data_IF_952677537204
#
_entry.id   IF_952677537204
#
_cell.length_a   1.000
_cell.length_b   1.000
_cell.length_c   1.000
_cell.angle_alpha   90.00
_cell.angle_beta   90.00
_cell.angle_gamma   90.00
#
_symmetry.space_group_name_H-M   'P 1'
#
loop_
_entity.id
_entity.type
_entity.pdbx_description
1 polymer ?
#
# COMPACT_ATOMS: atom_id res chain seq x y z
N UNK A 1 -2.46 -52.09 17.59
CA UNK A 1 -2.59 -51.08 16.58
C UNK A 1 -2.39 -49.51 17.11
N UNK A 2 -1.49 -48.58 16.39
CA UNK A 2 -1.01 -47.98 16.58
C UNK A 2 -1.66 -46.69 15.81
N UNK A 3 -2.08 -45.52 17.17
CA UNK A 3 -2.42 -44.37 16.41
C UNK A 3 -2.41 -43.80 15.39
N UNK A 4 -3.16 -43.99 14.28
CA UNK A 4 -3.20 -42.77 12.96
C UNK A 4 -5.03 -41.93 13.50
N UNK A 5 -5.75 -42.52 14.21
CA UNK A 5 -6.83 -41.28 14.41
C UNK A 5 -6.36 -39.46 15.30
N UNK A 6 -5.63 -39.67 15.95
CA UNK A 6 -4.91 -38.66 16.51
C UNK A 6 -4.68 -37.52 16.21
N UNK A 7 -4.17 -38.01 14.17
CA UNK A 7 -2.86 -36.84 13.76
C UNK A 7 -4.54 -35.89 13.07
N UNK A 8 -5.18 -37.02 12.37
CA UNK A 8 -6.55 -36.55 11.48
C UNK A 8 -7.12 -35.32 11.77
N UNK A 9 -7.52 -35.47 13.39
CA UNK A 9 -8.02 -35.07 14.28
C UNK A 9 -8.00 -33.67 14.90
N UNK A 10 -6.45 -33.70 14.99
CA UNK A 10 -5.80 -32.55 15.38
C UNK A 10 -5.64 -31.57 13.80
N UNK A 11 -5.19 -31.86 12.53
CA UNK A 11 -5.00 -31.65 11.79
C UNK A 11 -6.75 -30.85 11.57
N UNK A 12 -7.68 -31.27 11.58
CA UNK A 12 -9.10 -31.05 11.34
C UNK A 12 -9.31 -29.85 12.39
N UNK A 13 -9.21 -30.20 13.58
CA UNK A 13 -9.42 -29.24 14.89
C UNK A 13 -8.22 -28.17 14.31
N UNK A 14 -7.32 -27.94 13.64
CA UNK A 14 -6.42 -27.05 14.00
C UNK A 14 -6.89 -25.77 12.63
N UNK A 15 -7.57 -26.48 11.72
CA UNK A 15 -7.97 -25.85 10.34
C UNK A 15 -9.37 -25.42 10.76
N UNK A 16 -10.07 -26.03 11.75
CA UNK A 16 -11.21 -25.55 12.48
C UNK A 16 -11.05 -24.08 13.23
N UNK A 17 -9.94 -24.24 13.77
CA UNK A 17 -9.81 -23.21 14.70
C UNK A 17 -9.19 -21.92 14.24
N UNK A 18 -8.46 -22.01 13.05
CA UNK A 18 -8.04 -21.25 12.06
C UNK A 18 -9.14 -20.42 11.02
N UNK A 19 -10.09 -20.93 10.87
CA UNK A 19 -11.19 -20.69 10.16
C UNK A 19 -12.30 -19.49 11.12
N UNK A 20 -12.17 -20.10 12.28
CA UNK A 20 -12.97 -19.30 13.20
C UNK A 20 -12.23 -18.12 13.65
N UNK A 21 -10.72 -18.65 13.88
CA UNK A 21 -10.27 -17.20 14.05
C UNK A 21 -10.16 -15.92 12.86
N UNK A 22 -10.17 -16.43 12.05
CA UNK A 22 -9.83 -15.68 10.33
C UNK A 22 -11.53 -14.85 10.42
N UNK A 23 -12.82 -15.72 10.56
CA UNK A 23 -14.01 -15.45 10.86
C UNK A 23 -13.88 -14.23 12.15
N UNK A 24 -13.74 -14.19 13.08
CA UNK A 24 -12.92 -13.45 14.15
C UNK A 24 -12.79 -12.38 13.77
N UNK A 25 -11.61 -12.32 13.12
CA UNK A 25 -10.79 -11.26 12.80
C UNK A 25 -11.88 -10.16 11.31
N UNK A 26 -12.39 -11.32 10.46
CA UNK A 26 -13.22 -10.08 9.74
C UNK A 26 -14.32 -9.60 10.24
N UNK A 27 -14.87 -10.34 11.54
CA UNK A 27 -16.52 -9.72 12.12
C UNK A 27 -15.21 -8.09 12.83
N UNK A 28 -14.46 -8.67 13.86
CA UNK A 28 -13.79 -7.12 14.11
C UNK A 28 -13.48 -6.51 13.24
N UNK A 29 -12.16 -6.75 12.73
CA UNK A 29 -12.12 -5.17 11.59
C UNK A 29 -13.52 -4.45 10.68
N UNK A 30 -14.71 -5.03 10.34
CA UNK A 30 -15.67 -5.00 9.92
C UNK A 30 -16.63 -3.81 11.02
N UNK A 31 -16.28 -4.73 12.21
CA UNK A 31 -17.20 -3.55 13.27
C UNK A 31 -16.32 -2.62 13.32
N UNK A 32 -15.31 -2.25 13.64
CA UNK A 32 -14.53 -1.23 13.80
C UNK A 32 -14.41 -0.25 12.51
N UNK A 33 -14.18 -0.84 11.33
CA UNK A 33 -14.39 -0.02 10.06
C UNK A 33 -15.75 0.40 9.89
N UNK A 34 -16.82 0.15 10.48
CA UNK A 34 -18.25 0.67 10.03
C UNK A 34 -18.19 1.33 11.46
N UNK A 35 -17.49 1.76 12.85
CA UNK A 35 -17.70 2.35 13.73
C UNK A 35 -17.00 3.64 13.03
N UNK A 36 -15.65 3.57 12.81
CA UNK A 36 -14.37 4.69 11.83
C UNK A 36 -15.49 5.70 11.18
N UNK A 37 -16.10 4.46 9.95
CA UNK A 37 -16.66 5.47 9.12
C UNK A 37 -17.90 6.29 9.33
N UNK A 38 -18.56 5.97 10.44
CA UNK A 38 -20.04 6.57 11.67
C UNK A 38 -19.57 8.03 12.18
N UNK A 39 -18.35 7.96 12.28
CA UNK A 39 -17.40 9.22 13.16
C UNK A 39 -17.02 10.02 12.12
N UNK A 40 -17.04 11.70 12.68
CA UNK A 40 -16.43 12.35 11.42
C UNK A 40 -15.12 12.55 11.89
N UNK A 41 -14.76 12.77 10.33
CA UNK A 41 -13.06 12.50 11.00
C UNK A 41 -12.50 12.99 9.16
N UNK A 42 -11.05 13.11 9.18
CA UNK A 42 -10.35 13.28 8.13
C UNK A 42 -10.47 12.30 6.87
N UNK A 43 -10.02 10.78 7.23
CA UNK A 43 -10.73 9.96 6.42
C UNK A 43 -11.99 9.66 5.87
N UNK A 44 -12.86 9.99 5.93
CA UNK A 44 -13.89 10.21 5.29
C UNK A 44 -13.40 11.21 3.26
N UNK A 45 -12.75 12.11 4.00
CA UNK A 45 -12.54 12.77 2.36
C UNK A 45 -11.24 12.61 2.54
N UNK A 46 -10.53 11.08 2.28
CA UNK A 46 -9.20 11.23 2.19
C UNK A 46 -9.18 9.72 1.72
N UNK A 47 -7.87 8.95 0.41
CA UNK A 47 -7.96 8.02 -0.12
C UNK A 47 -6.77 7.14 0.40
N UNK A 48 -7.33 5.77 0.88
CA UNK A 48 -6.35 4.97 1.56
C UNK A 48 -5.71 3.98 0.79
N UNK A 49 -4.09 4.08 0.80
CA UNK A 49 -3.42 3.23 -0.21
C UNK A 49 -2.41 1.87 0.74
N UNK A 50 -3.12 0.86 1.14
CA UNK A 50 -2.70 -0.15 1.81
C UNK A 50 -1.01 -1.03 0.69
N UNK A 51 -0.47 -1.22 1.77
CA UNK A 51 0.84 -1.71 1.45
C UNK A 51 0.97 -2.87 1.75
N UNK A 52 1.24 -3.84 0.95
CA UNK A 52 1.32 -5.34 0.67
C UNK A 52 2.56 -5.52 0.64
N UNK A 53 3.27 -5.82 1.12
CA UNK A 53 5.09 -5.70 1.25
C UNK A 53 5.42 -6.52 2.13
N UNK A 54 5.23 -7.64 2.10
CA UNK A 54 5.17 -9.05 2.69
C UNK A 54 7.36 -9.60 2.14
N UNK A 55 7.92 -9.04 3.11
CA UNK A 55 9.42 -9.56 2.44
C UNK A 55 10.00 -9.92 3.54
N UNK A 56 10.91 -10.97 3.87
CA UNK A 56 11.24 -11.76 4.72
C UNK A 56 12.11 -10.96 5.84
N UNK A 57 13.03 -9.43 5.32
CA UNK A 57 13.70 -8.93 5.35
C UNK A 57 13.56 -7.60 6.15
N UNK A 58 11.63 -7.51 5.74
CA UNK A 58 11.11 -6.04 5.69
C UNK A 58 10.81 -6.11 7.36
N UNK A 59 10.96 -5.10 8.16
CA UNK A 59 10.75 -4.57 9.65
C UNK A 59 9.00 -4.48 9.96
N UNK A 60 8.65 -4.72 8.57
CA UNK A 60 7.15 -4.75 8.00
C UNK A 60 6.50 -5.56 8.07
N UNK A 61 6.31 -6.77 9.16
CA UNK A 61 5.48 -7.83 8.44
C UNK A 61 3.85 -7.88 7.90
N UNK A 62 2.99 -6.93 7.80
CA UNK A 62 2.04 -6.35 8.55
C UNK A 62 1.32 -5.85 7.16
N UNK A 63 0.18 -5.50 6.65
CA UNK A 63 -0.41 -4.91 5.84
C UNK A 63 -0.60 -3.54 6.54
N UNK A 64 -0.31 -2.64 6.02
CA UNK A 64 -0.37 -1.20 6.87
C UNK A 64 -0.99 -0.14 5.75
N UNK A 65 -1.85 0.64 6.26
CA UNK A 65 -2.74 1.86 5.08
C UNK A 65 -2.37 2.58 5.70
N UNK A 66 -1.99 3.76 4.45
CA UNK A 66 -1.93 5.24 4.84
C UNK A 66 -3.11 6.38 4.34
N UNK A 67 -3.32 7.10 4.92
CA UNK A 67 -3.67 7.94 4.47
C UNK A 67 -3.44 9.07 3.58
N UNK A 68 -3.66 9.24 2.16
CA UNK A 68 -3.51 10.64 1.50
C UNK A 68 -4.26 11.15 1.13
N UNK A 69 -4.06 12.61 0.83
CA UNK A 69 -5.04 13.40 0.30
C UNK A 69 -6.25 13.67 -0.70
N UNK A 70 -7.34 13.76 -0.62
CA UNK A 70 -8.07 13.35 -1.77
C UNK A 70 -7.28 13.73 -3.22
N UNK A 71 -6.87 15.11 -3.08
CA UNK A 71 -5.84 16.07 -4.11
C UNK A 71 -4.76 14.99 -4.45
N UNK A 72 -4.19 14.16 -4.28
CA UNK A 72 -3.17 13.32 -4.02
C UNK A 72 -2.99 12.24 -5.25
N UNK A 73 -2.14 12.15 -6.22
CA UNK A 73 -2.34 11.04 -6.57
C UNK A 73 -1.14 10.38 -6.36
N UNK A 74 -1.38 8.78 -6.55
CA UNK A 74 -0.25 7.66 -6.75
C UNK A 74 -0.51 6.95 -8.39
N UNK A 75 0.98 7.05 -8.53
CA UNK A 75 1.41 6.63 -9.75
C UNK A 75 2.88 5.66 -9.35
N UNK A 76 3.41 5.36 -10.46
CA UNK A 76 4.90 4.96 -11.12
C UNK A 76 5.40 6.15 -11.45
N UNK A 77 6.90 6.35 -11.64
CA UNK A 77 7.25 7.14 -12.15
C UNK A 77 7.06 7.65 -13.73
N UNK A 78 6.94 6.48 -14.07
CA UNK A 78 6.54 6.31 -16.24
C UNK A 78 5.40 6.73 -15.72
N UNK A 79 4.34 6.38 -15.39
CA UNK A 79 3.25 6.79 -15.32
C UNK A 79 2.89 8.48 -15.27
N UNK A 80 3.74 8.59 -14.26
CA UNK A 80 3.80 10.35 -14.40
C UNK A 80 4.34 11.21 -14.85
N UNK A 81 4.95 10.43 -15.99
CA UNK A 81 5.59 10.87 -16.89
C UNK A 81 4.52 11.07 -18.27
N UNK A 82 3.42 10.17 -18.30
CA UNK A 82 2.85 10.32 -19.04
C UNK A 82 1.93 11.30 -18.92
N UNK A 83 1.48 11.10 -17.60
CA UNK A 83 0.47 12.04 -17.34
C UNK A 83 0.39 13.48 -17.46
N UNK A 84 2.46 13.87 -17.22
CA UNK A 84 2.59 15.05 -17.42
C UNK A 84 2.66 15.43 -18.76
N UNK A 85 2.99 14.40 -19.68
CA UNK A 85 3.23 14.79 -21.28
C UNK A 85 1.78 15.00 -22.12
N UNK A 86 0.58 14.49 -21.44
CA UNK A 86 -0.30 14.85 -21.93
C UNK A 86 -1.23 16.18 -21.41
N UNK A 87 -1.40 16.98 -22.45
CA UNK A 87 -2.31 18.32 -21.68
C UNK A 87 -3.33 18.21 -21.59
N UNK A 88 -3.67 18.69 -19.89
CA UNK A 88 -4.97 18.34 -19.60
C UNK A 88 -5.27 16.94 -18.80
N UNK A 89 -4.43 15.84 -18.78
CA UNK A 89 -4.80 14.85 -18.16
C UNK A 89 -4.35 15.12 -16.27
N UNK A 90 -3.49 16.04 -16.07
CA UNK A 90 -3.21 16.14 -14.62
C UNK A 90 -2.69 17.85 -14.73
N UNK A 91 -3.51 18.36 -13.70
CA UNK A 91 -3.65 20.18 -13.63
C UNK A 91 -2.20 20.26 -12.65
N UNK A 92 -0.84 20.35 -13.32
CA UNK A 92 0.12 20.80 -13.03
C UNK A 92 0.68 22.36 -12.86
N UNK A 93 0.86 22.88 -12.58
CA UNK A 93 1.49 24.58 -13.01
C UNK A 93 2.51 24.43 -13.54
N UNK A 94 2.96 25.53 -14.08
CA UNK A 94 4.20 25.81 -15.16
C UNK A 94 5.53 25.47 -13.91
N UNK A 95 5.28 26.51 -12.85
CA UNK A 95 6.57 26.13 -11.55
C UNK A 95 6.74 24.96 -10.88
N UNK A 96 5.97 24.04 -10.58
CA UNK A 96 6.07 22.64 -10.44
C UNK A 96 6.68 21.88 -11.33
N UNK A 97 6.18 21.84 -12.60
CA UNK A 97 6.87 21.14 -13.62
C UNK A 97 8.38 21.55 -13.71
N UNK A 98 8.97 22.93 -13.63
CA UNK A 98 10.16 23.51 -13.98
C UNK A 98 11.16 22.85 -12.61
N UNK A 99 10.42 22.99 -10.95
CA UNK A 99 10.84 21.93 -10.33
C UNK A 99 10.79 20.30 -10.47
N UNK A 100 10.49 19.94 -10.82
CA UNK A 100 10.40 18.57 -11.53
C UNK A 100 11.22 17.97 -12.16
N UNK A 101 11.91 18.93 -13.47
CA UNK A 101 12.46 18.65 -14.93
C UNK A 101 14.08 19.15 -13.66
N UNK A 102 13.95 20.25 -13.27
CA UNK A 102 15.34 20.04 -12.37
C UNK A 102 15.92 19.20 -11.22
N UNK A 103 15.11 18.81 -10.80
CA UNK A 103 15.57 17.23 -9.99
C UNK A 103 15.45 16.49 -11.20
N UNK A 104 14.82 15.90 -11.82
CA UNK A 104 15.60 14.85 -12.68
C UNK A 104 16.87 15.34 -13.78
N UNK A 105 16.97 16.62 -14.28
CA UNK A 105 18.41 16.58 -14.97
C UNK A 105 19.66 16.51 -13.71
N UNK A 106 19.10 17.11 -12.42
CA UNK A 106 20.83 17.10 -11.61
C UNK A 106 20.52 15.41 -11.27
N UNK A 107 19.77 14.80 -10.73
CA UNK A 107 19.65 13.42 -10.38
C UNK A 107 20.54 12.47 -11.80
N UNK A 108 20.48 12.86 -13.02
CA UNK A 108 20.96 12.31 -14.30
C UNK A 108 22.31 12.72 -14.30
N UNK A 109 22.48 13.89 -14.02
CA UNK A 109 23.84 14.78 -14.36
C UNK A 109 25.15 13.86 -13.07
N UNK A 110 24.45 13.85 -12.33
CA UNK A 110 25.02 12.75 -11.12
C UNK A 110 25.19 11.53 -10.66
N UNK A 111 24.55 11.11 -11.60
CA UNK A 111 24.53 9.31 -12.50
C UNK A 111 25.56 9.42 -13.60
N UNK A 112 25.39 10.40 -14.50
CA UNK A 112 26.55 10.20 -15.57
C UNK A 112 28.02 10.49 -14.94
N UNK A 113 28.24 11.57 -14.24
CA UNK A 113 29.26 11.53 -13.50
C UNK A 113 30.03 10.56 -12.91
N UNK A 114 29.17 9.81 -11.94
CA UNK A 114 29.61 8.36 -11.48
C UNK A 114 30.05 7.47 -12.56
N UNK A 115 29.01 7.60 -13.89
CA UNK A 115 29.71 6.68 -14.90
C UNK A 115 30.94 6.91 -15.80
N UNK A 116 31.20 7.91 -15.55
CA UNK A 116 32.21 8.63 -16.70
C UNK A 116 34.06 8.82 -15.63
N UNK A 117 33.76 8.45 -14.26
CA UNK A 117 34.97 8.72 -13.53
C UNK A 117 35.03 7.40 -12.76
#
# INVERSE_FOLDING_TARGET
MLHEGGVATTVESLHLALALAAEAAQQVSRAVMEAVLRGPGPWQHSRWVVALDYERHNKQRWPHGKLIGLTSSVTTLEGLAELIAEPGRMPVNNTDLVKLAAACHLRLAERMGRIAG
#
